data_IF_965545400205
#
_entry.id   IF_965545400205
#
_cell.length_a   1.000
_cell.length_b   1.000
_cell.length_c   1.000
_cell.angle_alpha   90.00
_cell.angle_beta   90.00
_cell.angle_gamma   90.00
#
_symmetry.space_group_name_H-M   'P 1'
#
loop_
_entity.id
_entity.type
_entity.pdbx_description
1 polymer ?
#
# COMPACT_ATOMS: atom_id res chain seq x y z
N UNK A 1 -6.98 3.89 -11.06
CA UNK A 1 -4.99 5.07 -10.82
C UNK A 1 -4.36 3.82 -10.08
N UNK A 2 -4.71 2.45 -9.28
CA UNK A 2 -4.17 1.66 -9.10
C UNK A 2 -3.89 0.75 -10.09
N UNK A 3 -4.63 0.01 -10.27
CA UNK A 3 -4.20 -0.60 -12.20
C UNK A 3 -3.45 -0.08 -13.09
N UNK A 4 -3.10 1.03 -13.25
CA UNK A 4 -2.35 1.54 -14.26
C UNK A 4 -1.16 1.65 -13.69
N UNK A 5 -1.13 2.36 -12.21
CA UNK A 5 0.60 2.68 -11.61
C UNK A 5 0.94 1.40 -11.44
N UNK A 6 0.46 0.36 -11.30
CA UNK A 6 1.12 -1.45 -11.46
C UNK A 6 2.04 -1.99 -12.40
N UNK A 7 1.59 -1.14 -13.56
CA UNK A 7 2.08 -1.35 -15.19
C UNK A 7 3.60 -0.82 -15.27
N UNK A 8 3.58 0.04 -13.94
CA UNK A 8 4.72 0.80 -14.31
C UNK A 8 5.87 0.67 -12.85
N UNK A 9 6.00 -0.59 -12.54
CA UNK A 9 6.29 -0.98 -11.49
C UNK A 9 8.18 -1.77 -11.22
N UNK A 10 8.83 -1.55 -11.00
CA UNK A 10 9.91 -2.20 -10.84
C UNK A 10 9.72 -3.51 -10.37
N UNK A 11 10.87 -4.59 -10.87
CA UNK A 11 11.24 -5.80 -10.53
C UNK A 11 11.80 -5.60 -9.29
N UNK A 12 10.60 -5.50 -8.04
CA UNK A 12 11.20 -5.58 -6.64
C UNK A 12 10.02 -7.00 -5.80
N UNK A 13 10.90 -7.45 -5.23
CA UNK A 13 10.20 -8.59 -4.19
C UNK A 13 9.48 -8.48 -3.24
N UNK A 14 9.36 -6.77 -2.38
CA UNK A 14 8.57 -6.48 -1.85
C UNK A 14 7.38 -5.72 -2.17
N UNK A 15 7.99 -4.88 -3.23
CA UNK A 15 6.11 -4.58 -4.09
C UNK A 15 5.60 -5.89 -4.65
N UNK A 16 5.94 -6.95 -5.31
CA UNK A 16 5.42 -8.00 -5.90
C UNK A 16 4.29 -8.80 -4.51
N UNK A 17 5.11 -8.85 -3.55
CA UNK A 17 4.32 -9.32 -2.41
C UNK A 17 3.46 -8.49 -2.14
N UNK A 18 3.92 -7.14 -1.96
CA UNK A 18 2.03 -6.02 -1.82
C UNK A 18 1.21 -5.66 -2.43
N UNK A 19 1.58 -6.07 -3.64
CA UNK A 19 0.60 -6.47 -5.27
C UNK A 19 -0.09 -7.21 -5.23
N UNK A 20 0.11 -8.92 -5.01
CA UNK A 20 -0.09 -10.36 -4.93
C UNK A 20 -1.45 -10.57 -3.83
N UNK A 21 -1.42 -9.47 -3.17
CA UNK A 21 -2.58 -9.49 -2.23
C UNK A 21 -3.71 -9.17 -3.16
N UNK A 22 -5.36 -9.68 -2.23
CA UNK A 22 -6.53 -9.38 -3.22
C UNK A 22 -6.90 -7.99 -2.67
N UNK A 23 -6.68 -7.16 -2.03
CA UNK A 23 -6.95 -5.97 -2.15
C UNK A 23 -5.68 -4.87 -1.72
N UNK A 24 -5.48 -3.72 -2.83
CA UNK A 24 -4.59 -3.06 -2.26
C UNK A 24 -5.26 -1.62 -1.59
N UNK A 25 -4.44 -1.44 -0.52
CA UNK A 25 -5.40 -0.40 0.45
C UNK A 25 -4.20 0.95 0.50
N UNK A 26 -4.49 2.04 1.26
CA UNK A 26 -3.75 2.76 1.51
C UNK A 26 -2.43 2.64 2.61
N UNK A 27 -2.20 1.64 3.08
CA UNK A 27 -1.46 1.77 3.75
C UNK A 27 0.22 0.41 2.57
N UNK A 28 -0.63 -0.45 1.89
CA UNK A 28 0.49 -1.00 0.60
C UNK A 28 0.76 0.59 0.24
N UNK A 29 0.06 1.51 -0.46
CA UNK A 29 -0.16 2.49 -1.38
C UNK A 29 1.43 3.48 -0.69
N UNK A 30 1.01 3.53 0.71
CA UNK A 30 2.15 4.20 1.50
C UNK A 30 3.79 3.35 1.28
N UNK A 31 3.58 2.12 1.76
CA UNK A 31 4.65 1.52 1.58
C UNK A 31 5.12 0.89 0.05
N UNK A 32 4.89 0.99 -1.11
CA UNK A 32 5.54 1.47 -2.24
C UNK A 32 6.20 2.97 -2.10
N UNK A 33 5.70 4.00 -1.52
CA UNK A 33 6.09 5.25 -1.94
C UNK A 33 7.13 4.94 -1.28
N UNK A 34 7.21 4.16 0.29
CA UNK A 34 8.70 4.29 0.94
C UNK A 34 9.89 3.42 0.30
N UNK A 35 9.40 2.15 -0.59
CA UNK A 35 10.34 1.81 -1.33
C UNK A 35 11.41 2.57 -2.66
N UNK A 36 10.03 2.82 -3.29
CA UNK A 36 10.61 4.11 -4.30
C UNK A 36 11.53 4.96 -4.02
N UNK A 37 10.79 5.29 -2.76
CA UNK A 37 12.08 6.73 -2.01
C UNK A 37 13.20 6.03 -1.89
N UNK A 38 13.67 4.55 -1.42
CA UNK A 38 15.16 4.10 -1.33
C UNK A 38 15.17 3.56 -2.80
N UNK A 39 14.85 3.25 -3.42
CA UNK A 39 15.35 2.55 -5.06
C UNK A 39 15.27 3.32 -5.97
N UNK A 40 14.66 4.58 -5.48
CA UNK A 40 14.95 5.78 -6.96
C UNK A 40 15.66 6.68 -6.33
N UNK A 41 16.38 7.16 -4.95
CA UNK A 41 17.36 7.93 -4.66
C UNK A 41 17.97 8.89 -5.30
N UNK A 42 18.40 7.93 -6.41
CA UNK A 42 19.22 9.29 -7.22
C UNK A 42 18.83 9.48 -8.60
N UNK A 43 17.19 9.42 -8.68
CA UNK A 43 16.42 9.96 -9.19
C UNK A 43 15.68 11.66 -9.10
N UNK A 44 16.42 11.70 -8.22
CA UNK A 44 15.40 13.51 -7.56
C UNK A 44 16.31 14.45 -8.23
N UNK A 45 15.24 15.08 -9.19
CA UNK A 45 15.86 16.40 -9.86
C UNK A 45 16.65 17.61 -8.61
N UNK A 46 16.95 18.36 -9.68
CA UNK A 46 18.20 19.44 -8.68
C UNK A 46 16.90 20.44 -7.23
N UNK A 47 15.81 20.28 -7.30
CA UNK A 47 15.04 20.44 -6.04
C UNK A 47 14.37 19.54 -5.22
N UNK A 48 14.96 18.72 -5.42
CA UNK A 48 14.76 17.25 -4.40
C UNK A 48 13.91 16.84 -4.57
N UNK A 49 13.02 16.90 -5.73
CA UNK A 49 11.83 15.68 -6.25
C UNK A 49 11.83 14.80 -6.77
N UNK A 50 11.19 14.22 -6.49
CA UNK A 50 11.37 12.34 -7.75
C UNK A 50 10.79 12.60 -8.30
N UNK A 51 11.15 12.60 -10.16
CA UNK A 51 11.15 12.93 -11.44
C UNK A 51 10.25 11.77 -11.99
N UNK A 52 9.87 10.56 -11.14
CA UNK A 52 9.70 9.18 -12.18
C UNK A 52 8.49 9.30 -12.07
N UNK A 53 7.53 9.27 -13.70
CA UNK A 53 6.26 8.82 -13.52
C UNK A 53 5.38 7.88 -12.65
N UNK A 54 5.78 6.65 -12.78
CA UNK A 54 5.62 5.73 -11.05
C UNK A 54 5.65 6.83 -10.39
N UNK A 55 6.52 7.62 -9.40
CA UNK A 55 6.55 8.07 -7.90
C UNK A 55 6.04 8.97 -8.01
N UNK A 56 5.11 9.57 -8.90
CA UNK A 56 3.71 10.42 -9.14
C UNK A 56 2.64 9.82 -9.00
N UNK A 57 2.25 8.91 -9.66
CA UNK A 57 1.48 8.20 -9.23
C UNK A 57 0.79 7.64 -8.67
N UNK A 58 1.74 6.84 -7.90
CA UNK A 58 1.51 6.40 -6.11
C UNK A 58 1.49 7.56 -5.44
N UNK A 59 2.33 8.66 -5.53
CA UNK A 59 1.90 9.48 -4.77
C UNK A 59 0.52 10.53 -4.98
N UNK A 60 -0.10 10.14 -6.39
CA UNK A 60 -1.33 11.24 -6.35
C UNK A 60 -2.41 9.57 -5.95
N UNK A 61 -2.00 8.39 -6.26
CA UNK A 61 -2.89 7.50 -5.33
C UNK A 61 -3.34 7.87 -3.90
N UNK A 62 -2.37 8.14 -3.29
CA UNK A 62 -1.81 8.65 -1.86
C UNK A 62 -2.97 9.97 -1.54
N UNK A 63 -2.75 10.80 -2.58
CA UNK A 63 -3.69 11.82 -2.09
C UNK A 63 -5.38 11.97 -2.46
N UNK A 64 -5.20 10.86 -3.10
CA UNK A 64 -6.82 10.60 -3.33
C UNK A 64 -7.09 9.77 -2.39
N UNK A 65 -6.43 9.03 -1.15
CA UNK A 65 -7.03 8.40 0.01
C UNK A 65 -7.24 9.54 1.13
N UNK A 66 -5.86 10.40 0.72
CA UNK A 66 -5.75 11.79 1.84
C UNK A 66 -7.07 12.42 1.64
N UNK A 67 -7.75 13.03 0.50
CA UNK A 67 -8.73 13.43 0.01
C UNK A 67 -9.83 13.41 0.95
N UNK A 68 -10.23 14.42 1.56
CA UNK A 68 -11.74 13.78 2.77
C UNK A 68 -11.37 13.17 3.26
N UNK A 69 -10.19 12.22 4.07
CA UNK A 69 -9.75 11.44 4.91
C UNK A 69 -10.34 10.15 4.80
N UNK A 70 -10.17 9.66 3.50
CA UNK A 70 -10.65 8.48 2.57
C UNK A 70 -9.72 7.39 3.92
N UNK A 71 -8.62 7.68 3.96
CA UNK A 71 -7.76 6.30 4.62
C UNK A 71 -7.99 6.04 5.97
N UNK A 72 -8.79 7.36 6.63
CA UNK A 72 -9.56 6.74 8.02
C UNK A 72 -10.69 5.95 8.10
N UNK A 73 -11.46 6.01 6.91
CA UNK A 73 -12.61 4.98 6.99
C UNK A 73 -12.20 4.31 6.40
N UNK A 74 -11.29 3.75 5.29
CA UNK A 74 -10.31 2.55 5.51
C UNK A 74 -9.92 1.62 6.48
N UNK A 75 -8.69 2.42 7.06
CA UNK A 75 -8.54 2.03 8.48
C UNK A 75 -9.31 1.38 9.52
N UNK A 76 -10.30 2.34 9.62
CA UNK A 76 -11.64 1.67 10.45
C UNK A 76 -11.96 0.30 10.48
N UNK A 77 -12.35 0.30 8.56
CA UNK A 77 -12.85 -0.89 8.04
C UNK A 77 -12.16 -2.16 8.45
N UNK A 78 -10.87 -2.30 8.17
CA UNK A 78 -10.07 -2.68 8.67
C UNK A 78 -9.84 -3.34 10.14
N UNK A 79 -9.95 -2.73 10.71
CA UNK A 79 -9.90 -2.69 12.17
C UNK A 79 -11.22 -3.61 12.59
N UNK A 80 -12.40 -3.13 12.30
CA UNK A 80 -13.68 -3.18 12.56
C UNK A 80 -13.70 -5.08 12.43
N UNK A 81 -13.28 -5.30 10.62
CA UNK A 81 -12.66 -6.78 10.20
C UNK A 81 -11.93 -7.18 10.87
N UNK A 82 -10.72 -6.78 11.78
CA UNK A 82 -10.09 -7.71 12.05
C UNK A 82 -10.69 -8.08 13.69
N UNK A 83 -11.10 -7.48 14.45
CA UNK A 83 -11.69 -7.20 16.00
C UNK A 83 -13.06 -8.31 15.70
N UNK A 84 -14.25 -7.85 14.40
CA UNK A 84 -15.09 -9.04 14.64
C UNK A 84 -15.12 -10.39 13.97
N UNK A 85 -14.06 -11.11 12.94
CA UNK A 85 -13.72 -11.38 12.22
C UNK A 85 -12.65 -12.37 12.14
N UNK A 86 -11.85 -11.35 12.01
CA UNK A 86 -10.21 -12.22 11.27
C UNK A 86 -9.58 -12.94 12.89
N UNK A 87 -9.37 -12.22 13.68
CA UNK A 87 -8.83 -12.58 15.06
C UNK A 87 -9.78 -13.46 15.40
N UNK A 88 -10.73 -13.36 15.47
CA UNK A 88 -11.46 -14.48 16.40
C UNK A 88 -11.57 -15.78 15.16
N UNK A 89 -11.67 -15.76 14.24
CA UNK A 89 -11.56 -16.68 13.43
C UNK A 89 -10.27 -17.63 13.99
N UNK A 90 -8.90 -16.62 13.51
CA UNK A 90 -7.62 -17.78 13.99
C UNK A 90 -7.84 -17.71 15.21
N UNK A 91 -8.46 -17.43 16.65
CA UNK A 91 -7.83 -18.01 17.80
C UNK A 91 -8.38 -19.23 17.78
N UNK A 92 -9.77 -19.64 16.82
CA UNK A 92 -10.50 -21.11 17.04
C UNK A 92 -9.71 -22.11 15.92
N UNK A 93 -9.23 -21.00 15.08
CA UNK A 93 -8.26 -22.49 14.08
C UNK A 93 -6.54 -23.00 15.31
N UNK A 94 -6.39 -21.93 15.64
CA UNK A 94 -5.23 -22.07 16.58
C UNK A 94 -5.76 -23.38 17.56
N UNK A 95 -7.04 -23.11 18.59
CA UNK A 95 -7.70 -23.70 19.36
C UNK A 95 -7.82 -25.40 18.97
N UNK A 96 -8.20 -25.57 17.65
CA UNK A 96 -8.38 -26.94 16.87
C UNK A 96 -7.14 -27.30 16.93
N UNK A 97 -6.45 -27.11 16.64
CA UNK A 97 -4.16 -27.29 15.69
C UNK A 97 -3.53 -28.11 17.60
N UNK A 98 -4.27 -27.37 18.32
CA UNK A 98 -3.75 -27.86 19.93
C UNK A 98 -4.81 -29.13 20.34
#
# INVERSE_FOLDING_TARGET
KINNAIQDMPAHNDIAALLSGSYINYFHCHKIIEILKETEADTKNLFGRYGSQRMKDWQDIVKCYEKGNLYLAEAAQMLVRNISYEIPGLKKQIAKEE
#
